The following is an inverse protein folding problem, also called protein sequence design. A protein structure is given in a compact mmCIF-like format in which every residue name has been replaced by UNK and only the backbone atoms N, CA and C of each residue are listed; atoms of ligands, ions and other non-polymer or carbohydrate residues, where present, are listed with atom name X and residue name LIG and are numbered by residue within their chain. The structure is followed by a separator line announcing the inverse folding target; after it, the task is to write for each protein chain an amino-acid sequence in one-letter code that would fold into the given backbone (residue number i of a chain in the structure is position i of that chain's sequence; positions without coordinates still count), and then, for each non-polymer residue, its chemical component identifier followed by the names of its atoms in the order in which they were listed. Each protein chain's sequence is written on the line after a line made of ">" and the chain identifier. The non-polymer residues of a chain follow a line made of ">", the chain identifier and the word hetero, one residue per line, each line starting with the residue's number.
data_IF_043634458413
#
_entry.id   IF_043634458413
#
_cell.length_a   1.000
_cell.length_b   1.000
_cell.length_c   1.000
_cell.angle_alpha   90.00
_cell.angle_beta   90.00
_cell.angle_gamma   90.00
#
_symmetry.space_group_name_H-M   'P 1'
#
loop_
_entity.id
_entity.type
_entity.pdbx_description
1 polymer ?
#
# COMPACT_ATOMS: atom_id res chain seq x y z
N UNK A 1 26.82 25.58 -1.89
CA UNK A 1 27.86 24.61 -2.43
C UNK A 1 28.89 24.57 -0.84
N UNK A 2 29.15 23.43 -0.09
CA UNK A 2 29.95 24.01 0.84
C UNK A 2 31.26 24.10 0.12
N UNK A 3 32.84 24.91 0.95
CA UNK A 3 33.94 25.13 0.46
C UNK A 3 34.57 23.94 0.44
N UNK A 4 35.49 23.31 -0.23
CA UNK A 4 36.37 21.82 -0.33
C UNK A 4 37.52 22.41 0.41
N UNK A 5 38.13 23.31 0.92
CA UNK A 5 39.01 23.71 1.60
C UNK A 5 38.53 24.18 3.44
N UNK A 6 37.71 24.56 3.83
CA UNK A 6 37.23 25.12 5.03
C UNK A 6 35.69 24.89 5.15
N UNK A 7 35.20 24.05 4.42
CA UNK A 7 33.81 23.18 4.76
C UNK A 7 32.35 24.73 5.10
N UNK A 8 32.93 26.04 4.28
CA UNK A 8 32.13 27.00 5.19
C UNK A 8 31.00 27.22 3.63
N UNK A 9 29.81 27.62 4.28
CA UNK A 9 28.76 27.73 3.05
C UNK A 9 29.04 29.00 2.57
N UNK A 10 29.12 28.41 0.92
CA UNK A 10 28.98 29.44 0.05
C UNK A 10 28.77 29.35 -1.22
N UNK A 11 28.14 30.77 -1.69
CA UNK A 11 27.39 30.89 -3.23
C UNK A 11 27.60 29.95 -4.29
N UNK A 12 26.60 29.44 -4.96
CA UNK A 12 27.23 28.36 -5.84
C UNK A 12 27.84 29.39 -7.07
N UNK A 13 27.48 30.37 -7.00
CA UNK A 13 27.90 31.21 -8.38
C UNK A 13 30.05 31.89 -7.93
N UNK A 14 30.54 31.75 -6.82
CA UNK A 14 31.70 32.05 -5.56
C UNK A 14 32.96 31.96 -6.41
N UNK A 15 33.55 32.38 -7.38
CA UNK A 15 34.48 32.34 -8.08
C UNK A 15 35.87 31.90 -6.96
N UNK A 16 36.06 32.43 -5.78
CA UNK A 16 36.76 32.66 -4.46
C UNK A 16 35.62 32.44 -2.84
N UNK A 17 36.28 31.52 -2.05
CA UNK A 17 35.64 31.46 -0.74
C UNK A 17 36.21 32.75 0.02
N UNK A 18 35.10 33.48 0.56
CA UNK A 18 34.78 34.36 1.43
C UNK A 18 35.89 34.51 2.94
N UNK A 19 36.10 33.10 3.44
CA UNK A 19 36.59 32.70 4.62
C UNK A 19 37.79 32.42 4.16
N UNK A 20 38.24 31.23 3.54
CA UNK A 20 39.42 30.70 2.93
C UNK A 20 40.64 31.67 2.61
N UNK A 21 39.78 32.58 1.35
CA UNK A 21 40.30 33.65 0.37
C UNK A 21 41.07 32.33 -1.12
N UNK A 22 40.36 31.31 -0.90
CA UNK A 22 41.03 30.05 -1.90
C UNK A 22 40.37 30.26 -3.18
N UNK A 23 40.87 30.10 -4.41
CA UNK A 23 40.70 30.32 -6.11
C UNK A 23 39.65 28.94 -5.81
N UNK A 24 38.37 28.70 -6.44
CA UNK A 24 37.28 27.78 -6.99
C UNK A 24 37.10 27.83 -8.42
N UNK A 25 37.72 28.27 -8.77
CA UNK A 25 37.97 28.21 -10.55
C UNK A 25 37.68 26.85 -11.29
N UNK A 26 39.22 26.48 -11.04
CA UNK A 26 39.81 25.10 -11.01
C UNK A 26 38.62 24.00 -10.33
N UNK A 27 38.17 23.87 -9.22
CA UNK A 27 37.79 22.71 -8.40
C UNK A 27 36.38 22.70 -8.41
N UNK A 28 35.63 24.14 -9.09
CA UNK A 28 34.55 24.05 -9.42
C UNK A 28 34.08 23.15 -10.23
N UNK A 29 34.56 22.89 -11.27
CA UNK A 29 33.94 22.10 -13.18
C UNK A 29 34.12 20.35 -11.86
N UNK A 30 35.46 20.46 -11.62
CA UNK A 30 35.58 18.87 -11.10
C UNK A 30 34.77 18.41 -10.21
N UNK A 31 33.88 19.56 -8.98
CA UNK A 31 33.38 19.22 -8.50
C UNK A 31 32.15 18.76 -8.77
N UNK A 32 31.17 19.70 -9.84
CA UNK A 32 30.07 19.42 -10.44
C UNK A 32 29.92 18.30 -11.20
N UNK A 33 31.47 17.61 -12.27
CA UNK A 33 31.70 16.31 -13.15
C UNK A 33 31.76 15.72 -11.17
N UNK A 34 32.09 15.07 -10.68
CA UNK A 34 31.99 14.93 -9.86
C UNK A 34 30.26 14.12 -9.05
N UNK A 35 29.52 15.26 -8.76
CA UNK A 35 28.33 15.03 -8.03
C UNK A 35 27.41 14.66 -9.34
N UNK A 36 27.57 15.23 -10.55
CA UNK A 36 26.91 14.40 -11.52
C UNK A 36 26.95 12.85 -12.60
N UNK A 37 28.46 12.68 -11.80
CA UNK A 37 28.90 10.98 -11.85
C UNK A 37 28.25 10.11 -10.76
N UNK A 38 28.47 11.17 -9.44
CA UNK A 38 27.44 10.10 -8.60
C UNK A 38 26.37 10.08 -8.51
N UNK A 39 25.52 11.04 -9.04
CA UNK A 39 24.12 10.98 -9.44
C UNK A 39 23.89 10.15 -10.66
N UNK A 40 25.07 9.34 -11.73
CA UNK A 40 24.68 8.90 -12.55
C UNK A 40 24.69 7.06 -11.66
N UNK A 41 26.01 7.34 -11.08
CA UNK A 41 25.90 5.88 -9.96
C UNK A 41 24.92 5.11 -9.33
N UNK A 42 24.29 6.54 -8.82
CA UNK A 42 23.15 5.95 -7.96
C UNK A 42 21.91 5.45 -9.30
N UNK A 43 21.72 6.42 -9.67
CA UNK A 43 20.38 5.74 -11.39
C UNK A 43 20.97 4.47 -11.48
N UNK A 44 22.36 4.15 -12.08
CA UNK A 44 22.60 2.64 -12.81
C UNK A 44 22.48 1.67 -11.59
N UNK A 45 22.83 1.63 -10.18
CA UNK A 45 22.19 1.25 -9.09
C UNK A 45 20.89 0.88 -9.03
N UNK A 46 19.84 1.65 -9.16
CA UNK A 46 18.44 1.65 -8.95
C UNK A 46 18.04 1.09 -10.38
N UNK A 47 18.64 1.05 -11.55
CA UNK A 47 17.77 0.20 -12.74
C UNK A 47 18.72 -1.16 -12.31
N UNK A 48 20.15 -1.68 -12.02
CA UNK A 48 20.18 -2.78 -11.35
C UNK A 48 19.89 -3.57 -10.95
N UNK A 49 19.41 -2.69 -9.63
CA UNK A 49 18.26 -3.61 -8.43
C UNK A 49 17.16 -3.69 -9.06
N UNK A 50 16.19 -3.16 -10.24
CA UNK A 50 15.24 -3.27 -10.71
C UNK A 50 15.56 -4.18 -11.70
N UNK A 51 16.75 -4.75 -12.33
CA UNK A 51 16.88 -5.58 -13.27
C UNK A 51 16.84 -6.93 -12.41
N UNK A 52 17.41 -7.39 -10.97
CA UNK A 52 17.96 -8.01 -10.47
C UNK A 52 16.43 -8.73 -10.04
N UNK A 53 15.90 -7.74 -9.23
CA UNK A 53 14.12 -7.94 -9.13
C UNK A 53 13.51 -9.16 -9.81
N UNK A 54 13.47 -8.12 -11.45
CA UNK A 54 13.15 -9.36 -12.30
C UNK A 54 13.40 -10.41 -13.07
N UNK A 55 14.90 -10.54 -12.93
CA UNK A 55 15.83 -11.58 -13.02
C UNK A 55 15.41 -12.31 -11.93
N UNK A 56 15.08 -12.51 -10.85
CA UNK A 56 14.80 -13.74 -9.24
C UNK A 56 13.21 -14.28 -9.88
N UNK A 57 12.41 -13.13 -10.02
CA UNK A 57 11.39 -14.08 -10.48
C UNK A 57 11.26 -14.78 -11.86
N UNK A 58 12.61 -14.43 -12.58
CA UNK A 58 12.31 -15.03 -13.69
C UNK A 58 13.01 -16.39 -13.50
N UNK A 59 14.48 -16.56 -12.77
CA UNK A 59 14.98 -17.74 -12.54
C UNK A 59 14.40 -18.67 -11.29
N UNK A 60 13.21 -18.13 -10.91
CA UNK A 60 12.07 -18.85 -9.51
C UNK A 60 11.08 -18.69 -9.44
N UNK A 61 10.44 -18.76 -11.01
CA UNK A 61 9.51 -18.32 -10.35
C UNK A 61 8.49 -19.08 -9.14
N UNK A 62 8.46 -20.65 -9.95
CA UNK A 62 7.89 -21.75 -8.61
C UNK A 62 8.08 -21.01 -7.07
N UNK A 63 9.16 -20.85 -6.71
CA UNK A 63 9.47 -20.45 -5.34
C UNK A 63 9.06 -19.30 -4.95
N UNK A 64 8.84 -18.31 -5.95
CA UNK A 64 8.49 -16.91 -5.41
C UNK A 64 6.87 -17.16 -5.59
N UNK A 65 6.47 -17.46 -6.26
CA UNK A 65 4.83 -17.48 -5.81
C UNK A 65 4.63 -18.73 -4.81
N UNK A 66 5.08 -19.45 -4.76
CA UNK A 66 5.21 -20.72 -3.78
C UNK A 66 5.36 -19.72 -2.00
N UNK A 67 6.56 -19.25 -2.01
CA UNK A 67 6.72 -18.39 -0.79
C UNK A 67 5.98 -17.49 -0.37
N UNK A 68 4.86 -16.93 -1.75
CA UNK A 68 3.77 -15.76 -1.77
C UNK A 68 2.48 -16.19 -1.06
N UNK A 69 2.36 -17.62 -1.75
CA UNK A 69 1.44 -18.50 -0.78
C UNK A 69 1.14 -19.02 0.46
N UNK A 70 2.64 -19.41 0.57
CA UNK A 70 2.24 -19.81 2.09
C UNK A 70 2.15 -19.23 2.71
N UNK A 71 3.06 -17.77 2.58
CA UNK A 71 3.10 -16.20 3.70
C UNK A 71 1.36 -15.66 3.66
N UNK A 72 0.79 -15.84 2.73
CA UNK A 72 -0.59 -15.17 2.61
C UNK A 72 -1.58 -15.53 2.66
N UNK A 73 -1.38 -17.17 2.29
CA UNK A 73 -2.49 -18.49 2.43
C UNK A 73 -2.68 -19.19 3.43
N UNK A 74 -1.45 -19.86 3.16
CA UNK A 74 -0.94 -20.89 4.42
C UNK A 74 -1.27 -20.53 5.75
N UNK A 75 -0.02 -19.31 6.10
CA UNK A 75 -0.17 -18.44 7.41
C UNK A 75 -1.84 -18.43 8.09
N UNK A 76 -2.36 -17.55 7.68
CA UNK A 76 -3.80 -16.92 7.90
C UNK A 76 -4.95 -17.96 7.66
N UNK A 77 -4.52 -19.19 6.59
CA UNK A 77 -5.69 -20.23 7.20
C UNK A 77 -5.23 -21.51 8.04
N UNK A 78 -3.78 -21.64 8.25
CA UNK A 78 -3.26 -22.07 9.46
C UNK A 78 -3.74 -21.66 11.23
N UNK A 79 -3.21 -20.22 11.21
CA UNK A 79 -4.28 -19.33 12.26
C UNK A 79 -5.87 -19.51 12.29
N UNK A 80 -6.66 -19.28 11.35
CA UNK A 80 -8.12 -19.50 11.73
C UNK A 80 -8.08 -21.35 12.01
N UNK A 81 -7.60 -21.99 11.37
CA UNK A 81 -7.98 -23.42 11.83
C UNK A 81 -7.66 -23.57 13.06
N UNK A 82 -6.45 -22.95 14.13
CA UNK A 82 -5.76 -23.25 15.24
C UNK A 82 -6.95 -22.24 15.97
N UNK A 83 -7.37 -21.28 15.70
CA UNK A 83 -9.11 -20.57 16.35
C UNK A 83 -10.06 -21.66 16.05
N UNK A 84 -10.45 -22.12 15.25
CA UNK A 84 -11.10 -22.64 14.86
C UNK A 84 -11.47 -23.88 16.37
N UNK A 85 -10.24 -24.52 16.05
CA UNK A 85 -10.27 -26.13 17.21
C UNK A 85 -9.94 -25.31 18.18
N UNK A 86 -9.86 -24.50 18.78
CA UNK A 86 -9.39 -23.88 20.13
C UNK A 86 -11.13 -23.77 20.64
N UNK A 87 -11.62 -22.63 19.98
CA UNK A 87 -12.75 -22.27 20.11
C UNK A 87 -14.03 -23.19 20.17
N UNK A 88 -13.87 -24.25 19.15
CA UNK A 88 -15.05 -24.81 19.30
C UNK A 88 -14.63 -26.13 19.73
N UNK A 89 -13.55 -26.85 19.73
CA UNK A 89 -13.09 -27.94 20.31
C UNK A 89 -12.80 -27.92 22.03
N UNK A 90 -11.93 -27.07 22.08
CA UNK A 90 -11.26 -26.97 23.16
C UNK A 90 -12.13 -25.93 24.21
N UNK A 91 -12.39 -24.93 23.96
CA UNK A 91 -13.63 -24.33 25.22
C UNK A 91 -14.77 -24.29 24.64
N UNK A 92 -15.02 -24.94 23.84
CA UNK A 92 -16.87 -25.34 23.47
C UNK A 92 -17.94 -24.23 23.68
N UNK A 93 -17.55 -22.87 23.53
CA UNK A 93 -17.81 -21.41 23.03
C UNK A 93 -19.19 -21.18 21.84
N UNK A 94 -19.62 -19.99 22.36
CA UNK A 94 -20.43 -19.79 21.52
C UNK A 94 -19.66 -19.63 19.86
N UNK A 95 -19.90 -19.93 18.56
CA UNK A 95 -19.38 -19.53 17.52
C UNK A 95 -18.47 -18.17 17.49
N UNK A 96 -19.04 -17.09 18.25
CA UNK A 96 -19.44 -15.38 18.19
C UNK A 96 -17.03 -15.30 18.00
N UNK A 97 -16.61 -15.84 18.92
CA UNK A 97 -15.29 -15.25 18.71
C UNK A 97 -14.96 -15.99 17.27
N UNK A 98 -15.44 -16.83 16.86
CA UNK A 98 -14.68 -17.44 15.03
C UNK A 98 -14.71 -16.34 14.46
N UNK A 99 -16.48 -15.56 14.21
CA UNK A 99 -16.80 -14.33 13.35
C UNK A 99 -15.85 -13.03 13.40
N UNK A 100 -15.26 -12.77 14.95
CA UNK A 100 -14.23 -12.18 15.20
C UNK A 100 -13.41 -12.29 14.29
N UNK A 101 -12.25 -13.65 14.60
CA UNK A 101 -11.08 -13.93 14.09
C UNK A 101 -11.13 -14.03 12.91
N UNK A 102 -12.17 -14.38 11.63
CA UNK A 102 -12.59 -14.69 10.22
C UNK A 102 -12.56 -13.11 9.94
N UNK A 103 -12.39 -11.99 10.76
CA UNK A 103 -12.46 -10.85 9.86
C UNK A 103 -11.07 -10.15 10.63
N UNK A 104 -10.27 -10.38 11.53
CA UNK A 104 -9.99 -9.41 12.10
C UNK A 104 -7.80 -10.64 11.32
N UNK A 105 -8.16 -11.23 11.60
CA UNK A 105 -7.02 -12.35 11.20
C UNK A 105 -6.74 -11.88 9.21
N UNK A 106 -7.57 -12.23 8.52
CA UNK A 106 -7.44 -11.95 7.04
C UNK A 106 -7.22 -10.43 6.98
N UNK A 107 -7.89 -10.14 7.28
CA UNK A 107 -7.36 -8.34 7.22
C UNK A 107 -6.46 -7.71 7.35
N UNK A 108 -5.40 -8.38 8.81
CA UNK A 108 -4.32 -7.94 9.05
C UNK A 108 -3.65 -8.48 8.11
N UNK A 109 -3.62 -9.90 7.31
CA UNK A 109 -2.49 -10.62 6.45
C UNK A 109 -3.13 -9.46 5.21
N UNK A 110 -3.83 -9.10 4.78
CA UNK A 110 -4.34 -8.55 3.44
C UNK A 110 -3.86 -6.71 3.56
N UNK A 111 -3.90 -6.66 5.31
CA UNK A 111 -3.14 -5.13 5.17
C UNK A 111 -1.63 -5.22 4.74
N UNK A 112 -0.76 -6.27 5.86
CA UNK A 112 0.52 -6.55 5.13
C UNK A 112 0.84 -6.47 4.35
N UNK A 113 0.03 -7.61 3.16
CA UNK A 113 0.18 -7.38 1.80
C UNK A 113 0.90 -6.96 1.18
N UNK A 114 0.33 -4.95 0.88
CA UNK A 114 0.71 -4.16 0.32
C UNK A 114 2.26 -3.53 0.24
N UNK A 115 2.87 -3.40 1.78
CA UNK A 115 4.09 -2.83 1.73
C UNK A 115 4.84 -3.79 1.90
N UNK A 116 4.78 -4.78 2.17
CA UNK A 116 5.78 -6.13 1.56
C UNK A 116 6.09 -6.50 0.46
N UNK A 117 5.20 -6.64 -0.48
CA UNK A 117 5.44 -7.15 -1.80
C UNK A 117 4.95 -6.57 -2.74
N UNK A 118 4.25 -5.05 -2.94
CA UNK A 118 3.25 -4.23 -3.49
C UNK A 118 2.35 -5.46 -4.58
N UNK A 119 1.38 -6.33 -3.88
CA UNK A 119 0.91 -7.07 -4.66
C UNK A 119 -0.14 -5.92 -5.08
N UNK A 120 -0.79 -6.52 -6.35
CA UNK A 120 -1.67 -5.49 -7.12
C UNK A 120 -3.12 -6.28 -6.12
N UNK A 121 -4.33 -5.14 -6.83
CA UNK A 121 -5.26 -5.37 -6.20
C UNK A 121 -6.35 -6.96 -7.12
N UNK A 122 -6.04 -6.95 -8.28
CA UNK A 122 -6.43 -8.36 -8.83
C UNK A 122 -5.79 -9.70 -8.25
N UNK A 123 -4.35 -9.79 -7.64
CA UNK A 123 -3.60 -11.07 -7.01
C UNK A 123 -4.03 -10.54 -5.56
N UNK A 124 -3.74 -9.85 -4.86
CA UNK A 124 -4.84 -9.79 -3.63
C UNK A 124 -6.64 -10.21 -3.61
N UNK A 125 -7.33 -9.99 -4.76
CA UNK A 125 -8.41 -10.96 -4.97
C UNK A 125 -8.31 -12.18 -4.97
N UNK A 126 -7.15 -12.40 -5.47
CA UNK A 126 -6.81 -13.97 -5.99
C UNK A 126 -6.30 -14.78 -4.47
N UNK A 127 -5.43 -13.99 -3.67
CA UNK A 127 -4.89 -14.48 -2.60
C UNK A 127 -5.95 -14.69 -1.76
N UNK A 128 -6.64 -13.92 -1.94
CA UNK A 128 -8.16 -13.38 -0.83
C UNK A 128 -9.59 -14.98 -0.96
N UNK A 129 -9.13 -15.13 -2.22
CA UNK A 129 -10.13 -16.57 -2.85
C UNK A 129 -9.65 -17.83 -2.29
N UNK A 130 -8.33 -17.78 -2.64
CA UNK A 130 -7.18 -19.23 -2.30
C UNK A 130 -7.52 -19.58 -0.91
N UNK A 131 -7.06 -18.32 -0.18
CA UNK A 131 -7.15 -18.09 1.45
C UNK A 131 -8.45 -18.72 2.10
N UNK A 132 -9.22 -17.75 1.75
CA UNK A 132 -10.87 -18.53 2.23
C UNK A 132 -11.34 -19.86 1.36
N UNK A 133 -10.83 -20.39 0.64
CA UNK A 133 -11.21 -21.87 0.22
C UNK A 133 -10.67 -22.66 1.15
N UNK A 134 -8.92 -22.40 1.22
CA UNK A 134 -8.24 -23.49 1.91
C UNK A 134 -8.68 -22.97 2.88
N UNK A 135 -8.95 -22.04 3.94
CA UNK A 135 -9.60 -22.00 5.31
C UNK A 135 -11.08 -22.62 5.70
N UNK A 136 -11.49 -22.71 4.60
CA UNK A 136 -12.87 -23.32 4.66
C UNK A 136 -12.73 -24.86 4.84
N UNK A 137 -12.35 -25.52 3.36
CA UNK A 137 -11.61 -27.01 3.35
C UNK A 137 -11.10 -27.81 4.49
N UNK A 138 -9.80 -26.41 5.19
CA UNK A 138 -9.71 -26.81 6.64
C UNK A 138 -10.54 -26.92 7.74
N UNK A 139 -11.36 -26.06 7.74
CA UNK A 139 -12.03 -26.43 9.17
C UNK A 139 -13.47 -27.32 8.75
N UNK A 140 -13.78 -27.75 7.90
CA UNK A 140 -14.69 -28.37 7.39
C UNK A 140 -13.94 -30.01 7.61
N UNK A 141 -12.67 -30.01 7.31
CA UNK A 141 -12.09 -31.49 7.45
C UNK A 141 -11.93 -31.86 8.65
N UNK A 142 -11.40 -30.29 9.54
CA UNK A 142 -11.08 -30.90 11.37
C UNK A 142 -12.04 -31.23 11.74
N UNK A 143 -13.34 -30.57 11.52
CA UNK A 143 -14.64 -31.05 12.32
C UNK A 143 -15.50 -32.04 11.68
N UNK A 144 -15.20 -33.02 10.18
CA UNK A 144 -15.57 -34.02 9.82
C UNK A 144 -14.92 -35.10 10.06
N UNK A 145 -13.63 -34.83 10.87
CA UNK A 145 -12.45 -36.41 11.27
C UNK A 145 -12.77 -36.08 12.86
N UNK A 146 -13.59 -34.84 13.56
CA UNK A 146 -13.08 -35.10 14.83
C UNK A 146 -14.59 -35.70 15.29
N UNK A 147 -15.65 -34.85 14.75
CA UNK A 147 -17.03 -35.31 14.72
C UNK A 147 -17.89 -36.68 14.61
N UNK A 148 -16.74 -37.62 13.53
CA UNK A 148 -17.12 -38.41 12.37
C UNK A 148 -18.15 -38.02 11.88
N UNK A 149 -18.58 -36.89 11.40
CA UNK A 149 -19.71 -36.19 10.37
C UNK A 149 -18.99 -35.92 8.94
N UNK A 150 -19.86 -36.44 7.54
CA UNK A 150 -19.54 -36.20 6.49
C UNK A 150 -18.51 -34.52 6.75
N UNK A 151 -17.23 -34.62 5.87
CA UNK A 151 -16.53 -33.22 5.97
C UNK A 151 -17.48 -32.40 4.77
N UNK A 152 -18.03 -32.90 3.90
CA UNK A 152 -18.97 -31.66 3.57
C UNK A 152 -20.25 -31.74 3.58
N UNK A 153 -20.69 -30.38 3.90
CA UNK A 153 -21.78 -30.06 4.38
C UNK A 153 -23.24 -30.69 3.20
N UNK A 154 -24.07 -31.15 3.98
CA UNK A 154 -25.02 -32.50 3.73
C UNK A 154 -26.56 -31.30 2.97
N UNK A 155 -26.86 -30.33 4.19
CA UNK A 155 -28.06 -29.73 4.21
C UNK A 155 -27.37 -27.99 3.81
N UNK A 156 -28.53 -27.63 2.77
CA UNK A 156 -28.77 -26.01 2.37
C UNK A 156 -27.96 -25.38 3.16
N UNK A 157 -28.43 -25.24 4.34
CA UNK A 157 -28.68 -24.52 5.67
C UNK A 157 -27.38 -24.07 6.12
N UNK A 158 -26.17 -25.15 6.19
CA UNK A 158 -24.74 -25.53 6.58
C UNK A 158 -24.19 -24.47 5.45
N UNK A 159 -24.64 -25.14 3.98
CA UNK A 159 -23.69 -24.24 2.82
C UNK A 159 -23.75 -22.78 2.66
N UNK A 160 -24.97 -22.40 3.46
CA UNK A 160 -25.38 -20.72 3.69
C UNK A 160 -24.08 -20.39 4.73
N UNK A 161 -24.21 -20.82 5.81
CA UNK A 161 -22.96 -20.29 6.51
C UNK A 161 -21.61 -20.66 6.34
N UNK A 162 -21.01 -21.56 5.55
CA UNK A 162 -19.87 -21.75 4.47
C UNK A 162 -19.59 -20.99 3.66
N UNK A 163 -20.35 -20.27 2.96
CA UNK A 163 -20.70 -19.03 1.96
C UNK A 163 -20.10 -17.95 2.70
N UNK A 164 -21.26 -17.55 3.95
CA UNK A 164 -20.77 -16.58 4.82
C UNK A 164 -19.58 -16.15 5.48
N UNK A 165 -19.07 -17.07 5.84
CA UNK A 165 -17.69 -17.33 6.55
C UNK A 165 -17.08 -16.69 5.55
N UNK A 166 -17.09 -17.69 3.81
CA UNK A 166 -15.91 -17.49 2.86
C UNK A 166 -16.20 -15.58 2.56
N UNK A 167 -17.20 -15.49 2.10
CA UNK A 167 -17.53 -14.04 2.02
C UNK A 167 -16.78 -13.31 2.79
N UNK A 168 -16.69 -13.34 4.32
CA UNK A 168 -15.85 -12.55 5.23
C UNK A 168 -14.74 -12.43 5.38
N UNK A 169 -13.85 -13.48 5.21
CA UNK A 169 -12.69 -13.60 4.99
C UNK A 169 -12.13 -13.17 3.90
N UNK A 170 -12.60 -12.96 2.75
CA UNK A 170 -12.48 -12.58 1.17
C UNK A 170 -12.67 -11.19 1.15
N UNK A 171 -13.76 -10.74 1.89
CA UNK A 171 -13.87 -9.33 2.36
C UNK A 171 -13.05 -8.83 3.15
N UNK A 172 -12.47 -9.41 4.52
CA UNK A 172 -12.02 -8.94 5.18
C UNK A 172 -10.34 -8.47 4.68
N UNK A 173 -9.40 -9.53 3.93
CA UNK A 173 -8.29 -9.86 3.27
C UNK A 173 -8.52 -8.30 2.44
N UNK A 174 -9.36 -8.39 1.16
CA UNK A 174 -9.20 -7.18 0.10
C UNK A 174 -9.55 -6.42 0.90
N UNK A 175 -10.32 -5.43 1.94
CA UNK A 175 -10.44 -4.02 2.61
C UNK A 175 -9.38 -3.83 3.58
N UNK A 176 -8.46 -5.07 3.98
CA UNK A 176 -7.19 -4.63 4.28
C UNK A 176 -6.19 -4.41 3.64
N UNK A 177 -6.13 -5.26 2.39
CA UNK A 177 -5.44 -4.75 1.56
C UNK A 177 -5.56 -2.96 0.91
N UNK A 178 -6.56 -2.69 0.91
CA UNK A 178 -6.86 -1.63 -0.08
C UNK A 178 -6.85 -0.49 1.10
N UNK A 179 -7.33 -0.91 2.46
CA UNK A 179 -6.43 0.10 3.22
C UNK A 179 -5.04 0.48 3.49
N UNK A 180 -4.40 -0.27 3.31
CA UNK A 180 -2.90 -0.47 2.94
C UNK A 180 -2.06 -0.05 2.26
N UNK A 181 -2.80 0.36 0.68
CA UNK A 181 -2.54 0.96 -0.61
C UNK A 181 -2.94 2.48 0.01
N UNK A 182 -4.02 2.86 0.73
CA UNK A 182 -4.49 4.31 0.77
C UNK A 182 -3.31 4.61 1.80
N UNK A 183 -3.20 4.01 3.22
CA UNK A 183 -2.20 4.13 4.14
C UNK A 183 -0.49 4.62 3.43
N UNK A 184 -0.17 3.79 2.62
CA UNK A 184 1.13 3.80 2.92
C UNK A 184 1.50 4.10 1.23
N UNK A 185 0.94 4.30 -0.24
CA UNK A 185 0.61 5.21 -1.08
C UNK A 185 -0.22 6.31 -1.70
N UNK A 186 -1.30 6.61 -0.68
CA UNK A 186 -1.99 7.83 -1.05
C UNK A 186 -1.84 8.68 0.01
N UNK A 187 -1.54 8.52 0.78
CA UNK A 187 -1.30 9.23 2.20
C UNK A 187 -0.23 9.86 2.60
N UNK A 188 0.87 9.80 2.08
CA UNK A 188 2.13 10.04 1.71
C UNK A 188 2.17 11.29 0.33
N UNK A 189 1.66 10.44 -0.72
CA UNK A 189 1.64 11.23 -1.71
C UNK A 189 0.83 12.82 -1.87
N UNK A 190 -0.03 13.08 -0.83
CA UNK A 190 -1.04 13.72 -0.30
C UNK A 190 -0.03 14.88 0.73
N UNK A 191 0.78 14.20 1.78
CA UNK A 191 1.38 14.41 2.74
C UNK A 191 2.88 15.31 2.19
N UNK A 192 3.43 14.70 1.09
CA UNK A 192 4.85 15.49 1.04
C UNK A 192 4.46 16.48 -0.28
N UNK A 193 3.16 16.22 -0.58
CA UNK A 193 2.62 17.78 -1.47
C UNK A 193 2.86 18.92 -0.87
N UNK A 194 2.67 18.80 0.23
CA UNK A 194 2.81 20.37 1.40
C UNK A 194 3.86 21.00 0.88
N UNK A 195 4.45 21.18 -0.61
CA UNK A 195 5.66 21.99 -0.92
C UNK A 195 5.61 22.30 -2.29
N UNK A 196 4.79 21.25 -3.28
CA UNK A 196 5.40 21.36 -4.54
C UNK A 196 4.14 21.22 -5.11
N UNK A 197 3.46 21.89 -5.91
CA UNK A 197 2.26 21.98 -6.74
C UNK A 197 1.88 20.75 -7.66
N UNK A 198 1.08 20.12 -7.83
CA UNK A 198 0.54 19.09 -8.54
C UNK A 198 0.74 19.22 -9.97
N UNK A 199 1.21 18.22 -10.72
CA UNK A 199 1.14 18.47 -12.32
C UNK A 199 -0.28 19.16 -13.36
N UNK A 200 -1.32 18.24 -12.62
CA UNK A 200 -2.07 18.52 -13.38
C UNK A 200 -2.50 20.45 -13.20
N UNK A 201 -2.43 21.39 -11.46
CA UNK A 201 -2.10 22.44 -11.63
C UNK A 201 -1.60 23.21 -12.91
N UNK A 202 -0.05 22.72 -12.83
CA UNK A 202 0.61 23.47 -13.52
C UNK A 202 0.12 23.05 -15.10
N UNK A 203 -0.31 21.63 -15.33
CA UNK A 203 -1.50 21.85 -17.17
C UNK A 203 -2.02 22.51 -17.40
N UNK A 204 -2.93 22.90 -16.36
CA UNK A 204 -4.36 23.97 -15.95
C UNK A 204 -3.44 25.24 -16.49
N UNK A 205 -2.54 25.19 -15.51
CA UNK A 205 -2.15 27.36 -15.43
C UNK A 205 -1.43 27.33 -17.33
N UNK A 206 -0.73 26.40 -17.66
CA UNK A 206 -0.47 26.67 -18.81
C UNK A 206 -1.21 26.33 -19.98
N UNK A 207 -2.44 26.08 -19.85
CA UNK A 207 -3.80 26.09 -20.61
C UNK A 207 -4.67 27.65 -20.58
N UNK A 208 -4.67 28.16 -19.27
CA UNK A 208 -4.98 29.32 -19.10
C UNK A 208 -4.20 30.95 -19.47
N UNK A 209 -2.53 30.47 -20.33
CA UNK A 209 -2.53 31.77 -20.70
C UNK A 209 -1.19 31.13 -21.61
N UNK A 210 -1.26 32.53 -22.74
CA UNK A 210 0.13 32.23 -23.99
C UNK A 210 1.18 33.12 -23.05
N UNK A 211 2.48 32.69 -23.20
CA UNK A 211 3.69 33.33 -22.86
C UNK A 211 3.72 34.23 -21.01
N UNK A 212 3.78 33.35 -20.38
CA UNK A 212 3.66 33.97 -19.22
C UNK A 212 5.21 33.51 -18.39
N UNK A 213 6.31 34.17 -17.64
CA UNK A 213 7.39 33.66 -17.72
C UNK A 213 7.51 32.89 -16.30
N UNK A 214 8.24 32.06 -15.88
CA UNK A 214 7.84 30.80 -14.67
C UNK A 214 8.24 31.38 -13.65
N UNK A 215 8.30 32.49 -13.26
CA UNK A 215 7.95 32.79 -12.03
C UNK A 215 6.23 33.33 -11.72
N UNK A 216 5.47 33.50 -12.82
CA UNK A 216 4.03 34.17 -12.90
C UNK A 216 3.35 33.11 -12.60
N UNK A 217 3.98 31.59 -13.40
CA UNK A 217 3.56 30.97 -13.44
C UNK A 217 3.17 29.98 -12.31
N UNK A 218 4.43 30.03 -11.13
CA UNK A 218 4.36 29.54 -9.51
C UNK A 218 3.48 30.38 -9.05
N UNK A 219 3.20 31.62 -9.70
CA UNK A 219 2.27 32.26 -8.73
C UNK A 219 0.53 31.67 -8.81
N UNK A 220 0.17 32.10 -9.92
CA UNK A 220 -0.61 31.46 -10.23
C UNK A 220 -1.26 30.09 -10.13
N UNK A 221 -0.49 28.97 -10.10
CA UNK A 221 -0.47 27.97 -9.92
C UNK A 221 -0.90 27.36 -8.04
N UNK A 222 -0.06 28.32 -7.11
CA UNK A 222 -0.33 28.45 -5.76
C UNK A 222 -2.08 29.01 -5.79
N UNK A 223 -2.66 29.67 -6.54
CA UNK A 223 -3.61 30.63 -6.28
C UNK A 223 -4.78 29.52 -6.39
N UNK A 224 -4.78 28.50 -7.60
CA UNK A 224 -5.44 27.36 -7.88
C UNK A 224 -5.65 26.12 -7.01
N UNK A 225 -4.60 26.28 -5.97
CA UNK A 225 -4.01 25.40 -5.50
C UNK A 225 -4.98 25.36 -4.02
N UNK A 226 -4.62 26.47 -3.84
CA UNK A 226 -5.19 27.61 -2.35
C UNK A 226 -6.73 26.65 -2.59
N UNK A 227 -7.47 27.37 -3.64
CA UNK A 227 -8.56 27.32 -4.04
C UNK A 227 -9.41 25.65 -3.55
N UNK A 228 -8.44 25.10 -4.29
CA UNK A 228 -8.89 23.26 -4.81
C UNK A 228 -8.39 22.50 -2.85
N UNK A 229 -7.53 23.32 -2.75
CA UNK A 229 -7.17 22.42 -0.64
C UNK A 229 -8.72 23.09 -0.01
N UNK A 230 -9.61 24.03 -0.72
CA UNK A 230 -10.89 24.56 0.82
C UNK A 230 -12.01 23.43 -0.17
N UNK A 231 -11.93 22.93 -1.79
CA UNK A 231 -13.28 22.45 -1.99
C UNK A 231 -12.79 21.04 -1.77
N UNK A 232 -11.30 20.33 -2.13
CA UNK A 232 -10.98 18.96 -2.43
C UNK A 232 -11.49 18.08 -1.03
N UNK A 233 -11.11 18.16 0.26
CA UNK A 233 -11.71 17.66 1.46
C UNK A 233 -13.27 17.41 1.73
N UNK A 234 -13.60 17.95 1.30
CA UNK A 234 -15.17 18.24 1.39
C UNK A 234 -15.62 17.48 0.42
N UNK A 235 -15.26 17.52 -1.07
CA UNK A 235 -15.91 16.46 -1.73
C UNK A 235 -15.64 15.18 -1.50
N UNK A 236 -14.88 14.42 -1.04
CA UNK A 236 -14.26 13.44 -0.84
C UNK A 236 -14.32 12.98 0.68
N UNK A 237 -15.05 13.63 1.50
CA UNK A 237 -15.65 13.21 2.95
C UNK A 237 -17.16 13.36 2.55
N UNK A 238 -17.65 14.13 1.82
CA UNK A 238 -19.19 13.90 1.24
C UNK A 238 -19.50 12.19 0.28
N UNK A 239 -18.29 12.07 -0.35
CA UNK A 239 -18.61 10.54 -1.48
C UNK A 239 -18.65 9.47 -0.45
N UNK A 240 -17.57 9.89 0.38
CA UNK A 240 -17.50 8.54 1.44
C UNK A 240 -18.11 8.70 2.38
N UNK A 241 -18.90 9.95 3.26
CA UNK A 241 -19.93 9.66 4.16
C UNK A 241 -21.24 9.53 4.28
N UNK A 242 -21.87 9.70 2.73
CA UNK A 242 -23.16 9.39 2.68
C UNK A 242 -23.41 7.34 2.08
N UNK A 243 -22.27 7.20 2.11
CA UNK A 243 -22.19 5.22 1.93
C UNK A 243 -22.36 4.96 3.23
N UNK A 244 -21.31 5.70 4.20
CA UNK A 244 -21.67 4.87 5.78
C UNK A 244 -22.88 4.83 6.01
N UNK A 245 -23.29 6.21 6.09
CA UNK A 245 -24.36 6.74 6.77
C UNK A 245 -25.82 5.18 6.49
N UNK A 246 -25.92 5.31 4.77
CA UNK A 246 -26.48 4.30 4.18
C UNK A 246 -26.39 3.02 4.45
N UNK A 247 -25.16 2.60 4.75
CA UNK A 247 -24.78 1.23 5.19
C UNK A 247 -25.18 0.99 6.59
N UNK A 248 -24.93 2.24 7.46
CA UNK A 248 -24.87 1.93 9.14
C UNK A 248 -26.54 2.23 9.49
N UNK A 249 -27.69 3.18 8.76
CA UNK A 249 -28.82 2.85 9.19
C UNK A 249 -30.22 1.74 8.85
N UNK A 250 -28.77 0.74 7.59
CA UNK A 250 -30.58 -0.66 7.70
C UNK A 250 -29.58 -1.68 8.35
N UNK A 251 -28.39 -1.41 9.27
CA UNK A 251 -28.33 -2.47 10.00
C UNK A 251 -29.04 -2.44 11.51
N UNK A 252 -29.27 -1.18 11.96
CA UNK A 252 -30.29 -1.13 13.40
C UNK A 252 -31.94 -1.09 13.01
N UNK A 253 -32.60 -1.54 11.68
CA UNK A 253 -33.88 -1.06 11.97
C UNK A 253 -34.78 -2.53 10.79
N UNK A 254 -33.07 -3.85 11.09
CA UNK A 254 -34.19 -4.92 10.61
C UNK A 254 -32.79 -5.95 10.90
#
# INVERSE_FOLDING_TARGET
>A
MECPFCAETIKDEAIACKHCSRDLRVVRPMLLEIEEIVADLDKLRRDLDRVNVRLERYNNPLRYYATHAVLYVGIPSLLLVIAHVLVTITFNVSPVPLRIASIVIPLLFGFLAYPLHRVSALTALVLAFLAASVSILAMLTVTGVHDGVPILPTVWIEWREVFEYGASILLAFVSGNILSVVIFQIAPRVLTQGGKPNAFAFRVARLLGQHVGEEQLRRRARLIQDLMQTLGPLAGVAATGVGSIYAGLKGLLG
#
